data_IF_820049911377
#
_entry.id   IF_820049911377
#
_cell.length_a   1.000
_cell.length_b   1.000
_cell.length_c   1.000
_cell.angle_alpha   90.00
_cell.angle_beta   90.00
_cell.angle_gamma   90.00
#
_symmetry.space_group_name_H-M   'P 1'
#
loop_
_entity.id
_entity.type
_entity.pdbx_description
1 polymer ?
#
# COMPACT_ATOMS: atom_id res chain seq x y z
N UNK A 1 7.88 25.01 9.86
CA UNK A 1 7.57 24.82 10.88
C UNK A 1 7.49 23.63 10.88
N UNK A 2 8.40 23.01 12.26
CA UNK A 2 8.06 21.54 12.45
C UNK A 2 6.64 20.61 12.66
N UNK A 3 6.53 19.86 11.72
CA UNK A 3 5.04 19.30 11.94
C UNK A 3 5.22 18.15 13.21
N UNK A 4 3.89 18.08 13.94
CA UNK A 4 3.97 17.75 15.69
C UNK A 4 3.90 16.00 15.11
N UNK A 5 4.68 15.81 15.48
CA UNK A 5 4.85 13.95 15.35
C UNK A 5 3.53 13.31 15.39
N UNK A 6 2.86 13.82 16.32
CA UNK A 6 1.40 12.83 16.64
C UNK A 6 0.50 13.45 15.04
N UNK A 7 0.63 14.52 14.55
CA UNK A 7 0.30 14.61 13.17
C UNK A 7 0.91 14.09 12.17
N UNK A 8 2.04 13.50 11.98
CA UNK A 8 2.54 13.11 11.00
C UNK A 8 2.36 11.79 11.21
N UNK A 9 2.08 10.81 12.47
CA UNK A 9 1.67 9.67 12.42
C UNK A 9 0.08 9.11 12.17
N UNK A 10 -0.95 10.69 12.51
CA UNK A 10 -2.19 10.20 12.14
C UNK A 10 -2.32 10.47 10.09
N UNK A 11 -1.41 11.17 9.90
CA UNK A 11 -1.34 11.08 8.07
C UNK A 11 -1.05 9.76 7.59
N UNK A 12 0.44 9.00 8.01
CA UNK A 12 0.63 7.86 7.73
C UNK A 12 -0.50 7.02 7.85
N UNK A 13 -1.53 7.07 8.95
CA UNK A 13 -2.62 5.90 9.22
C UNK A 13 -3.61 6.51 8.36
N UNK A 14 -3.90 7.58 8.22
CA UNK A 14 -5.00 7.77 7.31
C UNK A 14 -4.34 7.05 5.75
N UNK A 15 -3.84 7.03 5.43
CA UNK A 15 -2.65 6.66 3.85
C UNK A 15 -3.10 4.68 4.14
N UNK A 16 -2.86 4.26 5.10
CA UNK A 16 -3.41 2.70 5.43
C UNK A 16 -4.27 2.43 5.47
N UNK A 17 -5.31 3.34 6.11
CA UNK A 17 -6.88 3.01 6.30
C UNK A 17 -7.54 3.25 4.57
N UNK A 18 -6.56 4.46 4.13
CA UNK A 18 -6.89 4.23 2.42
C UNK A 18 -6.89 3.50 1.85
N UNK A 19 -5.52 2.74 2.20
CA UNK A 19 -5.39 1.61 1.30
C UNK A 19 -6.22 0.89 1.70
N UNK A 20 -6.51 0.05 2.73
CA UNK A 20 -7.53 -0.83 3.62
C UNK A 20 -8.77 -1.08 2.37
N UNK A 21 -9.23 0.25 2.48
CA UNK A 21 -10.38 0.54 1.94
C UNK A 21 -10.30 0.37 0.24
N UNK A 22 -9.42 0.85 -0.26
CA UNK A 22 -9.03 0.37 -2.20
C UNK A 22 -9.20 -1.18 -2.26
N UNK A 23 -8.59 -1.83 -1.21
CA UNK A 23 -8.77 -3.25 -1.14
C UNK A 23 -10.03 -4.22 -1.09
N UNK A 24 -10.38 -3.64 0.46
CA UNK A 24 -11.91 -3.72 0.34
C UNK A 24 -12.60 -3.51 -1.03
N UNK A 25 -12.87 -2.60 -1.30
CA UNK A 25 -13.35 -2.41 -2.80
C UNK A 25 -13.10 -3.13 -3.75
N UNK A 26 -12.02 -3.34 -4.03
CA UNK A 26 -11.60 -4.44 -5.19
C UNK A 26 -12.25 -5.71 -4.95
N UNK A 27 -11.53 -6.36 -3.74
CA UNK A 27 -12.08 -7.41 -3.33
C UNK A 27 -13.80 -8.22 -2.44
N UNK A 28 -13.95 -7.05 -2.49
CA UNK A 28 -15.14 -7.41 -1.63
C UNK A 28 -15.80 -7.77 -0.49
N UNK A 29 -14.32 -7.54 0.06
CA UNK A 29 -13.81 -8.33 1.65
C UNK A 29 -14.36 -7.02 2.59
N UNK A 30 -14.54 -6.96 3.43
CA UNK A 30 -14.32 -5.72 4.86
C UNK A 30 -13.13 -5.69 5.11
N UNK A 31 -13.20 -4.31 5.55
CA UNK A 31 -11.83 -3.79 6.58
C UNK A 31 -12.21 -3.48 7.47
N UNK A 32 -10.88 -4.15 8.62
CA UNK A 32 -11.44 -3.39 9.93
C UNK A 32 -10.83 -4.00 11.04
N UNK A 33 -10.46 -3.46 12.05
CA UNK A 33 -9.44 -4.34 13.44
C UNK A 33 -9.67 -5.55 13.29
N UNK A 34 -10.84 -6.17 13.39
CA UNK A 34 -11.20 -7.08 13.58
C UNK A 34 -11.40 -8.49 11.94
N UNK A 35 -10.98 -7.68 10.99
CA UNK A 35 -11.51 -7.90 9.88
C UNK A 35 -10.06 -8.96 8.62
N UNK A 36 -10.13 -9.63 7.89
CA UNK A 36 -9.18 -9.74 7.16
C UNK A 36 -8.40 -8.78 6.17
N UNK A 37 -9.18 -7.67 6.35
CA UNK A 37 -7.66 -6.25 5.87
C UNK A 37 -8.04 -5.07 7.24
N UNK A 38 -6.70 -4.90 7.63
CA UNK A 38 -6.82 -4.03 8.31
C UNK A 38 -5.57 -2.96 8.17
N UNK A 39 -5.40 -1.86 8.69
CA UNK A 39 -4.15 -0.86 8.92
C UNK A 39 -3.53 -1.66 10.55
N UNK A 40 -2.11 -1.71 10.17
CA UNK A 40 -1.42 -2.48 11.30
C UNK A 40 -1.46 -1.75 12.75
N UNK A 41 -1.72 -2.33 13.71
CA UNK A 41 -1.88 -1.16 15.01
C UNK A 41 -0.16 -0.58 14.92
N UNK A 42 0.06 0.52 15.78
CA UNK A 42 1.10 1.27 16.00
C UNK A 42 1.84 0.20 17.12
N UNK A 43 3.31 0.79 16.58
CA UNK A 43 4.63 -0.46 17.28
C UNK A 43 4.73 -1.84 16.80
N UNK A 44 4.04 -2.18 15.91
CA UNK A 44 4.03 -3.70 15.19
C UNK A 44 5.19 -3.63 14.44
N UNK A 45 6.08 -4.56 13.87
CA UNK A 45 6.96 -4.76 12.82
C UNK A 45 6.51 -5.69 11.72
N UNK A 46 7.02 -5.37 10.25
CA UNK A 46 6.61 -6.30 9.17
C UNK A 46 6.03 -4.56 8.04
N UNK A 47 4.91 -5.39 7.32
CA UNK A 47 3.96 -4.27 6.56
C UNK A 47 3.06 -3.50 7.12
N UNK A 48 2.71 -2.70 6.54
CA UNK A 48 1.41 -1.33 6.99
C UNK A 48 0.30 -1.83 7.07
N UNK A 49 -0.07 -2.97 5.81
CA UNK A 49 -1.64 -3.53 5.76
C UNK A 49 -1.63 -4.95 5.66
N UNK A 50 -2.12 -5.38 7.16
CA UNK A 50 -2.90 -6.32 7.06
C UNK A 50 -3.49 -7.20 6.57
N UNK A 51 -3.18 -8.30 5.73
CA UNK A 51 -4.23 -9.03 5.30
C UNK A 51 -3.91 -10.22 5.33
N UNK A 52 -5.08 -10.97 5.59
CA UNK A 52 -4.72 -12.92 5.75
C UNK A 52 -6.32 -13.51 5.34
N UNK A 53 -6.26 -14.73 5.30
CA UNK A 53 -7.22 -15.27 4.63
C UNK A 53 -7.44 -15.54 3.48
N UNK A 54 -8.70 -14.86 2.62
CA UNK A 54 -9.27 -14.47 1.62
C UNK A 54 -8.45 -13.21 1.12
N UNK A 55 -8.86 -11.86 1.88
CA UNK A 55 -8.28 -11.07 1.17
C UNK A 55 -6.54 -11.29 0.57
N UNK A 56 -5.93 -12.26 1.51
CA UNK A 56 -4.27 -12.30 1.21
C UNK A 56 -4.51 -12.78 -0.30
N UNK A 57 -5.11 -13.93 -0.57
CA UNK A 57 -5.41 -14.48 -1.69
C UNK A 57 -5.87 -13.65 -2.61
N UNK A 58 -6.63 -13.14 -3.11
CA UNK A 58 -7.43 -11.67 -3.72
C UNK A 58 -6.70 -10.68 -3.79
N UNK A 59 -5.89 -10.45 -2.78
CA UNK A 59 -4.84 -9.41 -3.20
C UNK A 59 -3.32 -9.55 -2.24
N UNK A 60 -2.39 -10.12 -3.37
CA UNK A 60 -1.04 -11.22 -2.63
C UNK A 60 -0.05 -9.98 -2.42
N UNK A 61 -0.11 -8.69 -1.99
CA UNK A 61 0.91 -7.84 -2.02
C UNK A 61 0.30 -7.25 -0.21
N UNK A 62 2.20 -7.46 -0.68
CA UNK A 62 2.83 -6.51 1.01
C UNK A 62 2.84 -5.22 0.81
N UNK A 63 2.23 -4.49 1.38
CA UNK A 63 2.26 -2.98 1.33
C UNK A 63 2.43 -2.33 2.53
N UNK A 64 3.35 -1.33 1.76
CA UNK A 64 4.15 0.00 2.79
C UNK A 64 3.64 1.05 2.05
N UNK A 65 3.71 2.02 3.37
CA UNK A 65 2.71 3.38 3.32
C UNK A 65 3.74 4.77 3.27
N UNK A 66 3.97 5.60 2.83
CA UNK A 66 4.67 6.57 3.14
C UNK A 66 4.03 7.85 2.47
N UNK A 67 3.74 8.30 3.74
CA UNK A 67 3.27 9.89 3.79
C UNK A 67 3.94 11.16 4.41
N UNK A 68 5.24 11.73 3.28
CA UNK A 68 6.23 12.54 3.64
C UNK A 68 6.07 13.47 2.68
N UNK A 69 6.81 14.47 3.35
CA UNK A 69 6.97 16.11 2.12
C UNK A 69 8.33 15.67 1.14
N UNK A 70 9.12 14.76 1.86
CA UNK A 70 10.72 14.90 1.16
C UNK A 70 10.64 12.92 0.42
N UNK A 71 10.87 13.16 -0.05
CA UNK A 71 11.18 11.49 -0.59
C UNK A 71 12.05 11.13 -0.82
N UNK A 72 12.10 9.68 0.01
CA UNK A 72 13.64 8.82 0.30
C UNK A 72 13.19 7.65 -0.93
N UNK A 73 12.45 8.04 -2.12
CA UNK A 73 12.30 6.17 -2.88
C UNK A 73 13.34 4.84 -2.42
N UNK A 74 14.30 5.50 -2.63
CA UNK A 74 15.61 4.30 -2.75
C UNK A 74 15.52 3.57 -1.27
N UNK A 75 15.40 3.82 -0.26
CA UNK A 75 15.42 3.50 1.39
C UNK A 75 14.19 2.86 1.19
N UNK A 76 12.74 3.56 0.64
CA UNK A 76 11.32 3.16 1.05
C UNK A 76 11.48 1.66 0.35
N UNK A 77 11.99 1.62 -1.00
CA UNK A 77 11.56 0.44 -1.74
C UNK A 77 12.46 -0.63 -1.46
N UNK A 78 14.10 -0.26 -0.31
CA UNK A 78 14.44 -1.42 0.29
C UNK A 78 13.99 -2.20 1.21
N UNK A 79 13.15 -1.17 2.12
CA UNK A 79 12.29 -1.75 3.63
C UNK A 79 10.74 -2.28 2.90
N UNK A 80 10.47 -1.74 1.60
CA UNK A 80 9.33 -2.58 0.66
C UNK A 80 9.50 -3.79 0.42
N UNK A 81 11.03 -4.07 -0.03
CA UNK A 81 11.11 -5.70 -0.43
C UNK A 81 11.62 -6.55 0.86
N UNK A 82 12.46 -5.48 2.20
CA UNK A 82 12.98 -6.53 3.30
C UNK A 82 11.47 -6.55 4.08
N UNK A 83 10.37 -6.00 3.81
CA UNK A 83 9.24 -6.53 4.66
C UNK A 83 8.23 -7.69 3.48
N UNK A 84 8.75 -7.75 2.54
CA UNK A 84 7.57 -8.85 1.65
C UNK A 84 7.91 -9.88 2.02
N UNK A 85 6.50 -10.47 2.46
CA UNK A 85 5.83 -11.54 3.02
C UNK A 85 6.05 -12.68 1.56
N UNK A 86 6.36 -14.09 2.35
CA UNK A 86 6.70 -15.29 1.61
C UNK A 86 5.06 -15.53 0.71
N UNK A 87 5.00 -15.17 -1.00
CA UNK A 87 4.00 -15.55 -1.88
C UNK A 87 3.38 -14.62 -1.86
N UNK A 88 4.20 -12.89 -2.26
CA UNK A 88 3.48 -11.67 -2.11
C UNK A 88 4.60 -10.82 -3.14
N UNK A 89 3.81 -9.92 -3.84
CA UNK A 89 4.81 -9.03 -4.34
C UNK A 89 5.13 -7.35 -3.41
N UNK A 90 5.62 -7.29 -3.68
CA UNK A 90 5.66 -5.42 -2.73
C UNK A 90 5.27 -4.50 -2.90
N UNK A 91 4.60 -3.80 -2.82
CA UNK A 91 3.99 -2.77 -2.90
C UNK A 91 4.23 -1.55 -2.01
N UNK A 92 4.37 -0.41 -2.49
CA UNK A 92 4.52 0.92 -2.27
C UNK A 92 3.56 1.93 -2.15
N UNK A 93 2.73 2.40 -1.69
CA UNK A 93 1.94 3.84 -1.53
C UNK A 93 2.52 5.14 -0.94
N UNK A 94 3.07 6.33 -1.58
CA UNK A 94 3.41 7.06 -1.52
C UNK A 94 2.16 8.38 -1.66
N UNK A 95 1.91 9.41 -0.68
CA UNK A 95 1.49 10.98 -0.98
C UNK A 95 2.66 11.65 -0.45
N UNK A 96 2.06 12.84 -0.64
CA UNK A 96 2.40 14.45 -0.45
C UNK A 96 1.40 14.96 0.11
N UNK A 97 1.05 16.16 0.91
CA UNK A 97 0.34 17.62 1.17
C UNK A 97 -0.13 17.72 -0.30
N UNK A 98 -1.25 17.76 -0.29
CA UNK A 98 -2.26 18.37 -2.10
C UNK A 98 -2.16 17.48 -2.87
N UNK A 99 -1.14 16.87 -2.83
CA UNK A 99 -0.66 15.62 -4.32
C UNK A 99 -1.61 14.12 -3.84
N UNK A 100 -2.26 13.30 -4.90
CA UNK A 100 -2.75 12.07 -5.52
C UNK A 100 -1.55 11.10 -4.69
N UNK A 101 -2.42 10.48 -4.13
CA UNK A 101 -1.65 8.69 -3.63
C UNK A 101 -0.54 8.41 -4.98
N UNK A 102 0.35 7.60 -5.07
CA UNK A 102 1.38 6.80 -5.83
C UNK A 102 1.52 5.71 -5.69
N UNK A 103 1.36 4.92 -7.19
CA UNK A 103 1.86 3.32 -6.27
C UNK A 103 3.56 3.31 -6.86
N UNK A 104 4.19 2.47 -5.97
CA UNK A 104 5.58 1.73 -6.87
C UNK A 104 5.51 0.36 -6.73
N UNK A 105 5.38 0.15 -7.57
CA UNK A 105 6.19 -1.67 -7.88
C UNK A 105 7.37 -1.91 -8.68
N UNK A 106 7.57 -2.98 -8.78
CA UNK A 106 8.95 -3.83 -9.34
C UNK A 106 7.92 -3.40 -11.27
N UNK A 107 8.89 -3.08 -12.04
CA UNK A 107 9.14 -2.79 -13.58
C UNK A 107 8.39 -4.55 -14.10
N UNK A 108 8.61 -5.37 -13.81
CA UNK A 108 8.26 -6.46 -14.53
C UNK A 108 6.89 -6.75 -13.96
N UNK A 109 6.69 -6.89 -13.07
CA UNK A 109 5.13 -6.94 -12.30
C UNK A 109 4.26 -6.27 -13.04
N UNK A 110 4.68 -4.97 -12.95
CA UNK A 110 3.52 -3.76 -13.43
C UNK A 110 3.61 -4.62 -15.17
N UNK A 111 4.71 -4.58 -16.13
CA UNK A 111 4.18 -5.21 -17.57
C UNK A 111 3.74 -6.62 -17.31
N UNK A 112 3.86 -7.58 -16.23
CA UNK A 112 3.32 -8.84 -16.03
C UNK A 112 1.11 -8.01 -16.05
N UNK A 113 1.29 -7.25 -15.08
CA UNK A 113 -0.36 -7.16 -14.74
C UNK A 113 -0.68 -6.45 -15.81
N UNK A 114 -0.33 -5.85 -16.89
CA UNK A 114 -0.71 -5.03 -18.15
C UNK A 114 -1.09 -6.25 -19.08
N UNK A 115 -0.50 -7.47 -19.14
CA UNK A 115 -0.97 -8.68 -20.11
C UNK A 115 -2.07 -9.07 -19.75
N UNK A 116 -2.57 -9.07 -18.43
CA UNK A 116 -3.90 -9.38 -17.66
C UNK A 116 -5.19 -8.37 -18.51
N UNK A 117 -4.77 -6.95 -18.76
CA UNK A 117 -5.62 -6.32 -19.41
C UNK A 117 -5.99 -6.52 -20.65
N UNK A 118 -7.30 -6.15 -21.39
CA UNK A 118 -7.30 -6.62 -22.78
C UNK A 118 -7.33 -5.09 -23.38
N UNK A 119 -6.35 -5.48 -23.93
CA UNK A 119 -6.00 -4.04 -25.35
C UNK A 119 -7.79 -3.22 -25.76
N UNK A 120 -7.46 -2.32 -24.95
CA UNK A 120 -8.15 -1.40 -25.73
C UNK A 120 -7.08 -0.11 -25.85
N UNK A 121 -7.48 0.74 -27.21
CA UNK A 121 -6.93 1.82 -28.11
C UNK A 121 -6.87 2.91 -26.31
N UNK A 122 -6.25 3.34 -25.94
CA UNK A 122 -6.37 4.30 -24.99
C UNK A 122 -6.39 5.83 -25.56
N UNK A 123 -7.20 6.22 -25.49
CA UNK A 123 -7.76 7.48 -26.18
C UNK A 123 -7.22 8.57 -25.26
N UNK A 124 -5.93 9.05 -25.79
CA UNK A 124 -5.32 10.24 -25.29
C UNK A 124 -6.61 11.55 -25.44
#
# INVERSE_FOLDING_TARGET
>A
MTIKISSAKAKSRRLQQWVCSKVSDLTGISWGKDEQIASREMGQSGVDVRLIGDALGAFPWSVECKYQETWCIPDWIQQAKDNRKPGTDWLLVVRKNRHEEVVIIDADVFFDLLKLIPYSKKGR
#
